data_IF_163091256857
#
_entry.id   IF_163091256857
#
_cell.length_a   1.000
_cell.length_b   1.000
_cell.length_c   1.000
_cell.angle_alpha   90.00
_cell.angle_beta   90.00
_cell.angle_gamma   90.00
#
_symmetry.space_group_name_H-M   'P 1'
#
loop_
_entity.id
_entity.type
_entity.pdbx_description
1 polymer ?
#
# COMPACT_ATOMS: atom_id res chain seq x y z
N UNK A 1 1.37 -8.62 25.26
CA UNK A 1 0.66 -8.29 24.65
C UNK A 1 -0.05 -7.03 24.94
N UNK A 2 0.05 -6.04 23.96
CA UNK A 2 -0.68 -5.22 24.38
C UNK A 2 -2.07 -4.98 23.27
N UNK A 3 -2.91 -4.80 22.88
CA UNK A 3 -4.33 -4.74 22.22
C UNK A 3 -4.56 -3.23 21.77
N UNK A 4 -4.21 -2.84 20.87
CA UNK A 4 -4.97 -1.68 20.66
C UNK A 4 -6.64 -1.50 20.05
N UNK A 5 -6.80 -0.38 20.38
CA UNK A 5 -8.84 -0.51 20.03
C UNK A 5 -9.18 0.30 18.79
N UNK A 6 -7.87 0.98 18.20
CA UNK A 6 -7.70 2.09 17.10
C UNK A 6 -6.64 1.86 16.21
N UNK A 7 -6.42 1.18 15.13
CA UNK A 7 -5.02 1.33 14.34
C UNK A 7 -5.59 1.44 12.85
N UNK A 8 -4.41 1.69 12.18
CA UNK A 8 -5.05 1.62 10.71
C UNK A 8 -3.84 1.39 10.36
N UNK A 9 -3.85 0.59 8.67
CA UNK A 9 -2.93 0.36 7.76
C UNK A 9 -2.85 1.19 6.84
N UNK A 10 -2.01 2.67 6.90
CA UNK A 10 -1.68 3.49 5.66
C UNK A 10 -0.48 3.50 4.86
N UNK A 11 -0.66 4.22 3.68
CA UNK A 11 0.65 4.22 2.85
C UNK A 11 1.31 5.67 3.43
N UNK A 12 2.44 5.44 3.09
CA UNK A 12 3.67 6.79 2.86
C UNK A 12 3.34 7.59 1.85
N UNK A 13 2.90 8.69 2.02
CA UNK A 13 3.03 9.60 0.77
C UNK A 13 4.33 9.60 -0.07
N UNK A 14 5.50 9.76 0.42
CA UNK A 14 6.57 9.64 -0.31
C UNK A 14 7.43 8.25 -0.67
N UNK A 15 7.39 8.29 -2.16
CA UNK A 15 8.19 7.10 -2.66
C UNK A 15 7.42 6.27 -3.29
N UNK A 16 5.98 6.33 -2.96
CA UNK A 16 5.43 4.72 -3.54
C UNK A 16 4.48 5.62 -4.39
N UNK A 17 3.89 6.81 -4.77
CA UNK A 17 3.41 7.20 -5.63
C UNK A 17 4.21 8.14 -6.62
N UNK A 18 3.34 8.31 -8.07
CA UNK A 18 4.14 8.74 -9.18
C UNK A 18 2.68 9.32 -9.72
N UNK A 19 2.74 10.58 -10.11
CA UNK A 19 1.79 11.51 -11.03
C UNK A 19 2.42 11.70 -12.35
N UNK A 20 1.34 11.33 -13.48
CA UNK A 20 1.67 11.37 -14.80
C UNK A 20 1.03 12.90 -14.77
N UNK A 21 1.93 13.40 -15.45
CA UNK A 21 1.75 15.50 -15.84
C UNK A 21 1.95 15.60 -17.52
N UNK A 22 0.88 16.20 -17.62
CA UNK A 22 0.79 16.77 -18.63
C UNK A 22 2.12 17.57 -19.60
N UNK A 23 3.06 17.00 -20.43
CA UNK A 23 3.99 17.11 -21.45
C UNK A 23 3.62 18.77 -21.84
N UNK A 24 2.75 18.63 -22.84
CA UNK A 24 2.09 19.56 -23.61
C UNK A 24 0.51 20.08 -23.39
N UNK A 25 0.08 21.47 -23.46
CA UNK A 25 -1.12 21.64 -23.53
C UNK A 25 -2.02 21.43 -24.61
N UNK A 26 -2.59 21.38 -24.35
CA UNK A 26 -3.90 20.57 -25.38
C UNK A 26 -5.16 19.54 -24.65
N UNK A 27 -5.70 19.01 -25.47
CA UNK A 27 -7.37 17.82 -25.44
C UNK A 27 -6.79 17.23 -25.05
N UNK A 28 -7.15 16.27 -23.72
CA UNK A 28 -7.27 15.09 -23.09
C UNK A 28 -7.97 14.24 -24.08
N UNK A 29 -7.06 12.77 -24.18
CA UNK A 29 -8.29 11.87 -24.89
C UNK A 29 -7.41 10.27 -24.23
N UNK A 30 -8.19 9.56 -23.50
CA UNK A 30 -7.73 8.49 -22.68
C UNK A 30 -7.08 7.14 -23.88
N UNK A 31 -6.10 6.55 -23.79
CA UNK A 31 -6.20 5.52 -24.76
C UNK A 31 -6.48 3.67 -23.83
N UNK A 32 -7.55 3.84 -24.27
CA UNK A 32 -8.21 2.50 -23.96
C UNK A 32 -8.66 2.78 -22.98
N UNK A 33 -9.33 1.86 -22.15
CA UNK A 33 -10.12 1.96 -20.65
C UNK A 33 -9.47 2.07 -19.79
N UNK A 34 -9.04 3.43 -19.30
CA UNK A 34 -8.23 3.54 -18.05
C UNK A 34 -9.28 3.65 -16.95
N UNK A 35 -8.93 2.93 -15.22
CA UNK A 35 -9.94 2.77 -14.87
C UNK A 35 -9.23 2.99 -13.37
N UNK A 36 -9.69 3.38 -12.27
CA UNK A 36 -8.81 2.81 -10.91
C UNK A 36 -9.09 1.73 -10.35
N UNK A 37 -7.88 1.40 -9.74
CA UNK A 37 -7.30 0.10 -9.35
C UNK A 37 -6.79 -0.88 -10.76
N UNK A 38 -6.21 -0.25 -11.96
CA UNK A 38 -6.03 -0.79 -12.94
C UNK A 38 -4.54 -1.31 -13.27
N UNK A 39 -3.64 -2.47 -13.10
CA UNK A 39 -2.28 -2.45 -13.28
C UNK A 39 -1.61 -1.95 -14.32
N UNK A 40 -0.60 -1.39 -14.09
CA UNK A 40 -0.13 -0.36 -15.35
C UNK A 40 1.59 -0.44 -15.15
N UNK A 41 2.35 -0.83 -16.10
CA UNK A 41 3.52 -0.99 -16.26
C UNK A 41 4.15 0.67 -16.35
N UNK A 42 5.70 0.78 -16.23
CA UNK A 42 6.38 1.85 -16.71
C UNK A 42 6.25 2.00 -17.50
N UNK A 43 5.87 3.21 -18.50
CA UNK A 43 5.93 3.49 -19.84
C UNK A 43 4.71 2.94 -20.34
N UNK A 44 3.90 2.50 -19.56
CA UNK A 44 2.57 2.76 -20.23
C UNK A 44 1.46 3.39 -20.62
N UNK A 45 1.13 3.98 -21.93
CA UNK A 45 0.99 5.32 -22.30
C UNK A 45 -0.82 5.30 -21.44
N UNK A 46 -1.31 5.89 -20.54
CA UNK A 46 -2.57 6.31 -20.25
C UNK A 46 -3.15 7.60 -21.17
N UNK A 47 -2.78 8.47 -21.28
CA UNK A 47 -3.93 9.87 -22.38
C UNK A 47 -2.87 9.73 -23.25
N UNK A 48 -3.52 10.21 -24.29
CA UNK A 48 -2.83 11.59 -25.29
C UNK A 48 -3.61 12.62 -25.49
N UNK A 49 -2.53 13.64 -25.08
CA UNK A 49 -2.99 15.57 -25.62
C UNK A 49 -2.46 16.10 -27.13
N UNK A 50 -3.88 16.03 -27.52
CA UNK A 50 -3.67 16.60 -28.88
C UNK A 50 -3.68 18.36 -28.62
N UNK A 51 -2.52 18.76 -29.75
CA UNK A 51 -2.04 20.03 -29.58
C UNK A 51 -2.87 20.56 -31.04
N UNK A 52 -3.44 19.88 -31.74
CA UNK A 52 -3.76 20.10 -33.48
C UNK A 52 -4.37 21.59 -33.49
N UNK A 53 -5.45 21.77 -32.43
CA UNK A 53 -6.51 22.83 -32.49
C UNK A 53 -6.07 23.94 -31.50
N UNK A 54 -4.85 23.96 -30.96
CA UNK A 54 -4.71 25.36 -30.61
C UNK A 54 -4.28 26.21 -31.19
N UNK A 55 -4.43 27.80 -31.01
CA UNK A 55 -4.01 28.97 -30.97
C UNK A 55 -2.60 29.15 -31.59
N UNK A 56 -1.89 28.30 -30.75
CA UNK A 56 -0.46 28.22 -30.73
C UNK A 56 0.41 27.42 -31.68
N UNK A 57 -0.77 26.17 -32.11
CA UNK A 57 -0.51 25.07 -32.73
C UNK A 57 0.39 24.10 -32.28
N UNK A 58 0.56 22.85 -33.05
CA UNK A 58 1.26 21.73 -32.27
C UNK A 58 3.10 22.25 -31.92
N UNK A 59 3.46 22.34 -30.79
CA UNK A 59 4.87 22.01 -30.04
C UNK A 59 5.73 21.37 -30.90
N UNK A 60 5.41 20.14 -31.22
CA UNK A 60 6.17 19.22 -31.74
C UNK A 60 6.44 19.63 -33.42
N UNK A 61 5.06 20.01 -33.77
CA UNK A 61 5.37 20.73 -35.21
C UNK A 61 6.61 22.21 -35.31
N UNK A 62 6.17 22.50 -34.39
CA UNK A 62 7.25 24.13 -34.53
C UNK A 62 8.65 23.74 -34.34
N UNK A 63 8.90 22.71 -33.09
CA UNK A 63 10.28 22.52 -32.86
C UNK A 63 10.75 21.92 -33.92
N UNK A 64 9.93 21.07 -34.71
CA UNK A 64 10.47 19.83 -36.44
C UNK A 64 11.04 21.51 -37.36
N UNK A 65 9.91 21.84 -37.63
CA UNK A 65 10.31 23.35 -37.96
C UNK A 65 11.82 23.40 -38.14
N UNK A 66 11.73 24.53 -36.46
CA UNK A 66 13.56 24.61 -35.97
C UNK A 66 13.95 24.15 -36.18
N UNK A 67 14.13 22.50 -35.54
CA UNK A 67 15.57 21.80 -35.96
C UNK A 67 15.48 21.67 -37.72
N UNK A 68 14.61 21.35 -38.26
CA UNK A 68 15.05 21.43 -40.05
C UNK A 68 15.52 22.80 -40.38
N UNK A 69 15.60 23.64 -39.96
CA UNK A 69 15.89 25.40 -40.26
C UNK A 69 17.10 25.33 -40.19
N UNK A 70 17.28 25.18 -38.74
CA UNK A 70 18.74 25.16 -37.57
C UNK A 70 19.65 23.75 -38.63
N UNK A 71 19.48 22.87 -38.64
CA UNK A 71 20.20 22.09 -39.48
C UNK A 71 20.52 22.10 -41.13
N UNK A 72 19.30 22.75 -41.46
CA UNK A 72 19.71 23.27 -42.77
C UNK A 72 21.37 24.63 -43.18
N UNK A 73 21.43 25.16 -42.33
CA UNK A 73 21.96 26.10 -41.92
C UNK A 73 23.50 25.52 -41.29
N UNK A 74 23.47 25.04 -40.19
CA UNK A 74 24.38 23.92 -40.00
C UNK A 74 25.36 23.84 -41.13
N UNK A 75 24.69 22.55 -42.27
CA UNK A 75 24.77 21.97 -43.11
C UNK A 75 25.75 23.25 -43.88
N UNK A 76 25.16 24.05 -44.30
CA UNK A 76 25.51 25.17 -45.45
C UNK A 76 27.22 25.86 -44.82
N UNK A 77 26.81 26.40 -42.80
CA UNK A 77 28.03 26.60 -42.46
C UNK A 77 29.33 25.96 -42.62
N UNK A 78 28.93 24.52 -42.23
CA UNK A 78 30.00 23.72 -42.68
C UNK A 78 30.82 23.70 -43.82
N UNK A 79 29.79 23.63 -44.98
CA UNK A 79 30.64 23.70 -45.96
C UNK A 79 31.40 25.05 -46.67
N UNK A 80 31.12 26.30 -46.29
CA UNK A 80 31.35 27.39 -46.01
C UNK A 80 33.00 28.08 -45.23
N UNK A 81 32.18 27.34 -44.08
CA UNK A 81 34.15 27.58 -43.24
C UNK A 81 35.02 26.49 -43.63
N UNK A 82 35.05 25.36 -44.38
CA UNK A 82 35.78 24.20 -44.72
C UNK A 82 36.99 25.55 -46.03
N UNK A 83 35.86 26.27 -46.77
CA UNK A 83 36.53 27.16 -48.05
C UNK A 83 36.93 28.07 -47.20
N UNK A 84 37.05 28.77 -45.75
CA UNK A 84 37.00 29.84 -44.99
C UNK A 84 36.38 31.30 -45.66
N UNK A 85 35.30 31.17 -46.58
CA UNK A 85 34.76 31.68 -46.73
C UNK A 85 33.81 32.65 -45.61
N UNK A 86 33.57 31.85 -44.30
CA UNK A 86 33.06 32.42 -42.90
C UNK A 86 33.87 32.06 -41.87
N UNK A 87 33.40 32.55 -41.18
CA UNK A 87 34.44 32.62 -39.30
C UNK A 87 34.43 31.36 -38.86
N UNK A 88 35.00 31.09 -38.04
CA UNK A 88 34.76 29.98 -37.26
C UNK A 88 33.94 30.08 -35.97
N UNK A 89 33.75 31.40 -35.51
CA UNK A 89 32.41 31.62 -35.02
C UNK A 89 31.10 32.31 -35.52
N UNK A 90 30.97 32.04 -36.80
CA UNK A 90 29.96 32.02 -36.93
C UNK A 90 29.10 30.68 -37.36
N UNK A 91 30.45 29.83 -37.89
CA UNK A 91 30.21 28.36 -37.98
C UNK A 91 29.56 27.65 -36.17
N UNK A 92 30.35 28.35 -35.41
CA UNK A 92 30.28 27.35 -33.69
C UNK A 92 28.86 28.27 -33.74
N UNK A 93 27.92 29.39 -33.62
CA UNK A 93 27.04 29.94 -33.53
C UNK A 93 25.78 29.14 -34.32
N UNK A 94 25.97 28.39 -35.45
CA UNK A 94 25.08 27.61 -36.14
C UNK A 94 25.44 26.44 -36.00
N UNK A 95 26.28 26.19 -35.15
CA UNK A 95 26.30 24.61 -34.51
C UNK A 95 25.66 24.67 -33.36
N UNK A 96 25.93 25.91 -32.83
CA UNK A 96 24.94 25.86 -31.25
C UNK A 96 23.41 25.64 -31.39
N UNK A 97 22.81 26.76 -32.07
CA UNK A 97 21.76 26.67 -32.99
C UNK A 97 20.81 25.23 -33.27
N UNK A 98 21.75 24.59 -34.06
CA UNK A 98 21.18 23.30 -34.51
C UNK A 98 21.25 22.22 -32.64
N UNK A 99 21.99 22.38 -32.46
CA UNK A 99 22.20 21.25 -31.25
C UNK A 99 21.12 21.76 -30.23
N UNK A 100 20.79 22.88 -29.94
CA UNK A 100 19.49 23.34 -29.19
C UNK A 100 18.20 23.28 -29.67
N UNK A 101 18.28 23.34 -31.30
CA UNK A 101 16.63 22.71 -31.80
C UNK A 101 16.76 21.51 -31.93
N UNK A 102 17.78 20.30 -32.07
CA UNK A 102 17.52 19.61 -32.06
C UNK A 102 17.31 18.94 -30.65
N UNK A 103 18.17 19.07 -29.50
CA UNK A 103 17.52 18.69 -28.27
C UNK A 103 16.13 18.95 -28.26
N UNK A 104 15.91 20.14 -28.20
CA UNK A 104 14.22 20.79 -27.86
C UNK A 104 13.26 19.68 -28.61
N UNK A 105 13.33 19.32 -30.28
CA UNK A 105 12.34 18.74 -31.28
C UNK A 105 12.69 17.47 -30.79
N UNK A 106 13.84 16.98 -30.27
CA UNK A 106 13.91 15.34 -29.38
C UNK A 106 13.37 14.87 -28.39
N UNK A 107 13.42 15.83 -27.36
CA UNK A 107 12.04 15.95 -26.39
C UNK A 107 10.84 16.07 -26.46
N UNK A 108 10.41 16.76 -27.06
CA UNK A 108 8.84 16.77 -27.46
C UNK A 108 8.53 15.37 -28.54
N UNK A 109 9.39 15.08 -29.49
CA UNK A 109 8.82 14.12 -30.41
C UNK A 109 8.70 12.68 -29.80
N UNK A 110 9.47 12.13 -28.08
CA UNK A 110 9.65 11.32 -27.94
C UNK A 110 8.26 11.72 -27.15
N UNK A 111 7.27 10.42 -27.67
CA UNK A 111 6.38 9.71 -27.44
C UNK A 111 4.86 10.23 -28.08
N UNK A 112 5.08 11.25 -29.19
CA UNK A 112 4.48 12.05 -30.05
C UNK A 112 3.76 10.84 -31.22
N UNK A 113 2.30 11.25 -31.43
CA UNK A 113 1.92 10.26 -32.82
C UNK A 113 0.87 11.31 -33.62
N UNK A 114 0.56 10.97 -34.85
CA UNK A 114 -0.54 11.37 -34.98
C UNK A 114 -1.70 11.98 -34.10
N UNK A 115 -2.16 11.42 -33.45
CA UNK A 115 -3.09 11.41 -32.12
C UNK A 115 -2.94 12.64 -31.24
N UNK A 116 -1.36 12.89 -31.60
CA UNK A 116 -0.67 13.71 -30.21
C UNK A 116 0.28 13.02 -29.43
N UNK A 117 0.36 13.68 -28.13
CA UNK A 117 1.48 13.48 -27.46
C UNK A 117 1.00 12.83 -26.03
N UNK A 118 1.71 11.04 -26.35
CA UNK A 118 1.59 10.13 -24.79
C UNK A 118 2.15 10.66 -24.10
N UNK A 119 0.82 10.61 -22.96
CA UNK A 119 1.61 10.60 -21.18
C UNK A 119 1.30 9.10 -20.78
N UNK A 120 2.55 8.86 -20.51
CA UNK A 120 3.06 7.43 -19.90
C UNK A 120 2.77 7.19 -18.70
N UNK A 121 2.37 6.20 -17.99
CA UNK A 121 3.10 5.25 -16.36
C UNK A 121 4.74 6.21 -16.30
N UNK A 122 4.68 6.47 -15.01
CA UNK A 122 6.26 6.98 -14.71
C UNK A 122 6.86 5.68 -13.95
N UNK A 123 5.90 4.84 -12.78
CA UNK A 123 6.72 3.63 -12.65
C UNK A 123 5.19 2.30 -12.52
N UNK A 124 5.64 1.29 -12.91
CA UNK A 124 4.98 -0.01 -12.40
C UNK A 124 4.23 0.43 -11.00
N UNK A 125 2.65 -0.29 -11.28
CA UNK A 125 1.55 -0.02 -10.18
C UNK A 125 0.17 -0.08 -10.13
N UNK A 126 -0.65 0.51 -10.00
CA UNK A 126 -1.84 0.51 -10.10
C UNK A 126 -2.40 1.72 -10.75
N UNK A 127 -3.18 2.04 -11.26
CA UNK A 127 -3.91 4.00 -11.18
C UNK A 127 -4.69 4.02 -10.33
N UNK A 128 -3.96 4.91 -8.86
CA UNK A 128 -5.19 5.03 -7.98
C UNK A 128 -6.13 6.27 -7.94
N UNK A 129 -5.87 7.73 -8.51
CA UNK A 129 -6.95 8.58 -9.19
C UNK A 129 -6.84 8.70 -10.95
N UNK A 130 -8.03 8.90 -10.94
CA UNK A 130 -7.86 10.05 -12.39
C UNK A 130 -8.43 11.08 -12.34
N UNK A 131 -7.42 12.14 -12.52
CA UNK A 131 -7.69 13.70 -12.23
C UNK A 131 -8.30 14.37 -13.25
N UNK A 132 -8.50 14.02 -14.69
CA UNK A 132 -9.14 14.52 -15.54
C UNK A 132 -10.02 13.90 -16.47
N UNK A 133 -10.85 14.21 -17.71
CA UNK A 133 -11.90 13.50 -17.82
C UNK A 133 -11.52 13.75 -19.70
N UNK A 134 -12.15 12.52 -20.31
CA UNK A 134 -12.09 13.13 -21.77
C UNK A 134 -12.37 14.06 -21.96
N UNK A 135 -11.56 15.03 -23.13
CA UNK A 135 -11.81 16.33 -23.74
C UNK A 135 -11.59 17.14 -22.42
N UNK A 136 -11.65 17.26 -21.93
CA UNK A 136 -10.60 18.19 -21.01
C UNK A 136 -9.63 18.80 -21.53
N UNK A 137 -9.57 20.24 -21.34
CA UNK A 137 -8.05 21.19 -21.72
C UNK A 137 -7.13 21.25 -20.96
N UNK A 138 -5.87 20.67 -20.79
CA UNK A 138 -4.81 20.44 -19.69
C UNK A 138 -3.50 21.34 -19.79
N UNK A 139 -2.81 22.30 -19.23
CA UNK A 139 -1.43 22.75 -19.66
C UNK A 139 -0.40 22.25 -19.01
N UNK A 140 0.63 22.67 -19.67
CA UNK A 140 1.92 21.71 -18.89
C UNK A 140 1.65 21.60 -17.53
N UNK A 141 2.70 20.48 -16.95
CA UNK A 141 2.48 20.27 -15.56
C UNK A 141 1.58 19.89 -14.90
N UNK A 142 0.34 19.76 -15.68
CA UNK A 142 -1.16 19.50 -14.89
C UNK A 142 -1.01 18.25 -14.56
N UNK A 143 -1.76 17.79 -13.51
CA UNK A 143 -1.86 16.43 -13.02
C UNK A 143 -2.68 15.84 -13.80
N UNK A 144 -2.34 14.41 -14.27
CA UNK A 144 -4.00 13.84 -15.45
C UNK A 144 -3.86 12.18 -14.29
N UNK A 145 -3.27 11.73 -13.95
CA UNK A 145 -3.59 10.15 -13.53
C UNK A 145 -2.29 9.74 -12.55
N UNK A 146 -2.67 9.67 -11.35
CA UNK A 146 -1.85 9.18 -10.11
C UNK A 146 -1.48 7.42 -10.26
N UNK A 147 -0.54 7.15 -9.96
CA UNK A 147 -0.09 5.86 -10.37
C UNK A 147 0.55 5.30 -8.55
N UNK A 148 -0.04 3.99 -7.93
CA UNK A 148 0.62 3.73 -6.49
C UNK A 148 1.37 2.04 -6.85
N UNK A 149 2.16 2.04 -6.17
CA UNK A 149 2.83 0.61 -6.07
C UNK A 149 2.27 -0.38 -5.23
N UNK A 150 1.87 0.46 -4.21
CA UNK A 150 1.34 -0.55 -2.41
C UNK A 150 2.55 -1.63 -2.13
N UNK A 151 3.77 -1.33 -2.31
CA UNK A 151 4.74 -2.45 -2.04
C UNK A 151 5.20 -2.41 -0.84
N UNK A 152 5.27 -1.26 0.15
CA UNK A 152 5.56 -0.75 1.58
C UNK A 152 4.24 -0.39 2.24
N UNK A 153 3.58 -0.68 3.33
CA UNK A 153 3.19 -0.02 4.30
C UNK A 153 3.24 0.12 5.50
N UNK A 154 2.36 1.12 6.40
CA UNK A 154 2.53 1.58 7.60
C UNK A 154 1.41 1.26 8.73
N UNK A 155 1.95 0.62 9.34
CA UNK A 155 0.82 0.02 10.36
C UNK A 155 1.19 0.98 11.29
N UNK A 156 -0.17 1.57 11.83
CA UNK A 156 -0.19 2.59 13.00
C UNK A 156 -1.08 1.92 13.62
N UNK A 157 -0.47 2.22 15.32
CA UNK A 157 -1.32 1.74 16.23
C UNK A 157 -1.40 2.87 17.15
N UNK A 158 -2.39 2.67 17.60
CA UNK A 158 -2.71 4.33 18.88
C UNK A 158 -2.59 3.39 20.23
N UNK A 159 -1.93 3.87 21.33
CA UNK A 159 -1.98 3.20 22.46
C UNK A 159 -1.91 4.22 23.50
N UNK A 160 -3.00 3.94 24.55
CA UNK A 160 -3.12 4.63 25.32
C UNK A 160 -1.94 4.84 26.35
N UNK A 161 -1.96 6.73 26.51
CA UNK A 161 -0.75 6.67 27.56
C UNK A 161 -0.46 6.22 28.53
N UNK A 162 -1.14 5.30 29.54
CA UNK A 162 -1.11 4.54 30.58
C UNK A 162 -0.04 3.44 29.88
N UNK A 163 0.07 3.06 28.72
CA UNK A 163 0.91 2.11 28.52
C UNK A 163 2.52 2.75 28.33
N UNK A 164 2.51 4.00 27.95
CA UNK A 164 3.89 4.64 27.49
C UNK A 164 4.98 3.83 28.60
N UNK A 165 5.07 3.51 29.48
CA UNK A 165 6.25 3.14 29.59
C UNK A 165 6.89 1.63 29.28
N UNK A 166 5.63 0.80 28.89
CA UNK A 166 5.72 -0.71 27.87
C UNK A 166 5.92 -0.32 26.43
N UNK A 167 5.94 0.76 26.23
CA UNK A 167 6.52 1.44 24.64
C UNK A 167 8.13 0.55 24.27
N UNK A 168 8.60 1.49 24.96
CA UNK A 168 10.04 0.76 25.09
C UNK A 168 10.57 0.05 24.72
N UNK A 169 10.18 -1.80 24.99
CA UNK A 169 9.89 -2.87 24.96
C UNK A 169 8.86 -3.49 23.64
N UNK A 170 8.55 -2.58 22.89
CA UNK A 170 7.65 -3.25 21.66
C UNK A 170 8.39 -3.60 20.72
N UNK A 171 9.20 -4.78 20.04
CA UNK A 171 9.84 -4.83 18.86
C UNK A 171 9.49 -5.09 17.86
N UNK A 172 7.81 -5.32 17.86
CA UNK A 172 7.04 -5.93 16.70
C UNK A 172 5.84 -6.16 17.17
N UNK A 173 4.90 -6.06 15.77
CA UNK A 173 3.41 -6.63 16.60
C UNK A 173 2.52 -7.34 15.36
N UNK A 174 1.50 -8.16 15.69
CA UNK A 174 0.91 -8.54 14.71
C UNK A 174 -0.68 -7.76 14.57
N UNK A 175 -1.07 -8.20 13.93
CA UNK A 175 -2.17 -7.32 12.92
C UNK A 175 -3.73 -8.56 12.44
N UNK A 176 -4.85 -8.50 12.78
CA UNK A 176 -5.83 -8.72 11.97
C UNK A 176 -6.73 -7.43 11.11
N UNK A 177 -6.92 -7.92 9.84
CA UNK A 177 -7.72 -7.04 9.26
C UNK A 177 -9.43 -7.70 9.30
N UNK A 178 -9.77 -6.62 8.74
CA UNK A 178 -11.69 -7.31 9.27
C UNK A 178 -12.70 -7.80 7.99
N UNK A 179 -11.50 -7.98 6.81
CA UNK A 179 -12.22 -8.85 5.65
C UNK A 179 -11.42 -10.22 5.37
N UNK A 180 -10.41 -10.60 6.34
CA UNK A 180 -10.00 -11.70 6.52
C UNK A 180 -10.09 -12.32 8.05
N UNK A 181 -9.95 -13.83 8.32
CA UNK A 181 -9.59 -14.04 9.99
C UNK A 181 -8.49 -14.52 9.88
N UNK A 182 -7.29 -13.82 9.01
CA UNK A 182 -5.85 -14.21 8.94
C UNK A 182 -5.22 -13.50 10.14
N UNK A 183 -4.38 -13.55 10.92
CA UNK A 183 -3.29 -12.85 12.01
C UNK A 183 -2.05 -12.75 10.78
N UNK A 184 -1.69 -11.38 10.72
CA UNK A 184 -0.01 -11.29 9.88
C UNK A 184 0.69 -10.56 11.20
N UNK A 185 1.61 -11.34 10.78
CA UNK A 185 3.19 -11.37 11.93
C UNK A 185 3.47 -10.51 10.81
N UNK A 186 4.41 -9.48 11.62
CA UNK A 186 5.04 -8.53 10.83
C UNK A 186 6.77 -9.18 10.53
N UNK A 187 6.55 -9.73 11.40
CA UNK A 187 8.32 -10.48 10.72
C UNK A 187 8.20 -11.22 9.84
N UNK A 188 7.15 -11.72 9.24
CA UNK A 188 6.79 -12.61 7.80
C UNK A 188 6.75 -11.50 6.98
N UNK A 189 6.35 -10.46 7.22
CA UNK A 189 6.11 -9.02 6.21
C UNK A 189 7.60 -8.22 6.32
N UNK A 190 9.01 -8.72 6.56
CA UNK A 190 9.81 -7.92 6.78
C UNK A 190 9.68 -6.51 7.54
N UNK A 191 8.42 -6.68 8.54
CA UNK A 191 8.67 -5.60 9.21
C UNK A 191 9.34 -4.99 10.20
N UNK A 192 9.29 -3.34 10.75
CA UNK A 192 10.66 -3.80 11.78
C UNK A 192 9.33 -2.21 12.52
N UNK A 193 9.64 -1.59 13.64
CA UNK A 193 9.60 -0.57 14.41
C UNK A 193 10.50 0.88 14.01
N UNK A 194 9.15 1.63 13.30
CA UNK A 194 10.00 2.72 12.67
C UNK A 194 10.37 4.10 14.09
N UNK A 195 9.07 4.18 14.83
CA UNK A 195 8.92 4.98 16.07
C UNK A 195 8.04 4.43 16.67
N UNK A 196 7.53 5.58 17.79
CA UNK A 196 6.37 5.43 18.73
C UNK A 196 6.76 7.05 19.31
N UNK A 197 5.54 7.26 19.34
CA UNK A 197 5.59 9.00 19.42
C UNK A 197 6.13 9.45 20.98
N UNK A 198 6.44 10.29 21.43
CA UNK A 198 6.85 10.80 22.56
C UNK A 198 5.85 12.15 23.21
N UNK A 199 5.04 11.94 22.79
CA UNK A 199 3.61 12.89 23.18
C UNK A 199 2.08 12.34 22.39
N UNK A 200 1.15 12.28 23.25
CA UNK A 200 -0.21 12.35 22.69
C UNK A 200 -0.29 13.48 21.99
N UNK A 201 -1.07 13.71 20.58
CA UNK A 201 -1.88 14.34 19.83
C UNK A 201 -2.53 15.67 20.69
N UNK A 202 -2.41 17.21 20.43
CA UNK A 202 -3.41 17.84 20.95
C UNK A 202 -4.68 17.77 21.61
N UNK A 203 -5.23 16.87 21.34
CA UNK A 203 -6.51 16.27 21.92
C UNK A 203 -6.86 14.55 21.79
N UNK A 204 -5.59 14.34 22.22
CA UNK A 204 -6.05 12.55 22.03
C UNK A 204 -4.86 12.19 23.44
N UNK A 205 -5.68 11.02 23.92
CA UNK A 205 -4.65 10.52 25.05
C UNK A 205 -4.14 9.27 24.74
N UNK A 206 -3.55 9.16 23.34
CA UNK A 206 -2.95 8.03 22.63
C UNK A 206 -1.69 8.55 21.83
N UNK A 207 -1.04 7.40 22.41
CA UNK A 207 0.67 7.82 21.29
C UNK A 207 0.83 6.53 20.39
N UNK A 208 1.09 7.33 19.27
CA UNK A 208 1.11 6.08 17.72
C UNK A 208 2.53 5.29 18.31
N UNK A 209 2.08 4.40 17.49
CA UNK A 209 3.52 3.49 17.27
C UNK A 209 3.26 3.06 15.76
N UNK A 210 4.71 3.27 15.38
CA UNK A 210 4.35 3.26 13.53
C UNK A 210 5.25 2.42 13.37
N UNK A 211 5.17 0.71 12.57
CA UNK A 211 5.94 0.40 12.00
C UNK A 211 5.92 0.05 10.19
N UNK A 212 6.37 -0.17 9.80
CA UNK A 212 6.56 -0.43 8.57
C UNK A 212 6.86 -2.11 7.84
N UNK A 213 6.33 -2.41 6.50
CA UNK A 213 6.21 -3.56 6.32
C UNK A 213 6.20 -3.91 5.11
N UNK A 214 6.14 -4.92 4.08
CA UNK A 214 6.06 -5.55 3.03
C UNK A 214 4.48 -5.72 2.67
N UNK A 215 4.05 -5.41 1.56
CA UNK A 215 2.85 -5.46 1.27
C UNK A 215 3.35 -6.59 0.38
N UNK A 216 2.53 -8.13 0.66
CA UNK A 216 3.20 -8.96 -0.42
C UNK A 216 1.26 -9.10 -1.21
N UNK A 217 0.71 -8.41 -1.22
CA UNK A 217 -0.56 -8.36 -2.46
C UNK A 217 -1.73 -7.97 -1.67
N UNK A 218 -1.83 -9.05 0.03
CA UNK A 218 -3.10 -8.56 0.51
C UNK A 218 -3.97 -8.24 1.47
N UNK A 219 -2.94 -7.13 1.43
CA UNK A 219 -3.47 -5.81 2.70
C UNK A 219 -3.68 -5.34 2.07
N UNK A 220 -4.89 -4.27 2.25
CA UNK A 220 -5.79 -2.82 1.65
C UNK A 220 -5.40 -1.86 2.56
N UNK A 221 -4.52 -1.02 2.14
CA UNK A 221 -4.43 0.44 2.25
C UNK A 221 -5.26 1.19 2.74
N UNK A 222 -5.59 1.97 4.09
CA UNK A 222 -6.37 2.39 4.77
C UNK A 222 -7.62 1.65 5.23
N UNK A 223 -7.19 0.41 5.31
CA UNK A 223 -8.41 -0.30 6.60
C UNK A 223 -7.90 -0.31 7.62
N UNK A 224 -8.49 -0.20 8.96
CA UNK A 224 -8.96 -0.26 9.97
C UNK A 224 -8.44 -1.82 9.98
N UNK A 225 -7.48 -2.28 11.52
CA UNK A 225 -7.04 -3.18 12.05
C UNK A 225 -6.82 -3.53 13.46
N UNK A 226 -7.27 -4.48 13.67
CA UNK A 226 -6.70 -4.91 15.15
C UNK A 226 -5.35 -5.18 15.11
N UNK A 227 -5.10 -4.80 16.60
CA UNK A 227 -3.37 -5.01 16.56
C UNK A 227 -3.04 -5.11 17.76
N UNK A 228 -1.81 -6.17 17.84
CA UNK A 228 -1.54 -7.07 18.99
C UNK A 228 0.58 -6.64 19.25
N UNK A 229 0.64 -5.60 19.97
CA UNK A 229 1.98 -5.33 19.86
C UNK A 229 2.57 -6.25 20.97
N UNK A 230 3.85 -6.51 20.47
CA UNK A 230 4.56 -7.58 20.71
C UNK A 230 5.79 -7.03 21.33
N UNK A 231 5.93 -7.27 22.75
CA UNK A 231 7.22 -7.22 23.97
C UNK A 231 8.18 -8.17 23.86
N UNK A 232 8.70 -8.55 24.21
CA UNK A 232 9.66 -9.48 24.32
C UNK A 232 9.27 -10.78 25.05
N UNK A 233 8.97 -11.88 24.05
CA UNK A 233 9.08 -13.40 24.43
C UNK A 233 8.73 -13.30 26.16
N UNK A 234 7.59 -14.40 26.60
CA UNK A 234 7.68 -14.52 27.48
C UNK A 234 7.86 -16.08 28.12
N UNK A 235 8.71 -16.09 29.10
CA UNK A 235 9.29 -17.33 28.43
C UNK A 235 8.07 -18.85 29.97
N UNK A 236 8.42 -19.75 29.76
CA UNK A 236 7.50 -20.54 30.69
C UNK A 236 6.19 -20.15 30.95
N UNK A 237 5.33 -19.80 29.93
CA UNK A 237 3.87 -19.43 29.88
C UNK A 237 2.89 -20.67 29.61
N UNK A 238 1.73 -21.04 30.10
CA UNK A 238 0.84 -21.62 29.20
C UNK A 238 0.24 -20.89 28.53
N UNK A 239 0.15 -21.29 27.21
CA UNK A 239 -0.44 -20.69 26.07
C UNK A 239 -1.00 -21.45 25.19
N UNK A 240 -2.71 -21.40 24.60
CA UNK A 240 -3.61 -22.33 24.14
C UNK A 240 -3.62 -21.68 22.57
N UNK A 241 -3.69 -22.07 21.38
CA UNK A 241 -4.22 -21.34 20.23
C UNK A 241 -5.37 -20.43 20.73
N UNK A 242 -5.96 -19.14 20.15
CA UNK A 242 -7.48 -18.78 20.44
C UNK A 242 -8.63 -19.59 19.44
N UNK A 243 -8.30 -20.94 18.73
CA UNK A 243 -9.17 -21.68 18.57
C UNK A 243 -9.58 -22.58 19.34
N UNK A 244 -8.82 -22.89 20.22
CA UNK A 244 -9.32 -23.80 21.46
C UNK A 244 -10.37 -23.16 22.83
N UNK A 245 -10.39 -21.60 22.22
CA UNK A 245 -11.39 -21.01 23.35
C UNK A 245 -12.38 -20.63 22.94
N UNK A 246 -13.53 -21.12 23.92
CA UNK A 246 -15.09 -20.35 23.38
C UNK A 246 -14.93 -19.66 24.50
N UNK A 247 -16.36 -18.67 24.51
CA UNK A 247 -16.58 -17.23 25.47
C UNK A 247 -18.21 -17.74 25.47
N UNK A 248 -18.41 -17.32 27.29
CA UNK A 248 -19.83 -17.57 27.15
C UNK A 248 -19.90 -16.37 28.27
N UNK A 249 -21.02 -15.49 28.11
CA UNK A 249 -21.00 -14.22 29.47
C UNK A 249 -20.23 -13.73 29.82
N UNK A 250 -18.92 -13.41 29.15
CA UNK A 250 -17.60 -12.53 29.13
C UNK A 250 -16.22 -13.87 30.16
N UNK A 251 -17.09 -14.76 29.92
CA UNK A 251 -16.23 -15.84 30.28
C UNK A 251 -15.21 -16.45 29.84
N UNK A 252 -14.38 -17.30 29.96
CA UNK A 252 -13.63 -18.25 29.00
C UNK A 252 -13.17 -19.43 29.34
N UNK A 253 -13.56 -20.36 28.51
CA UNK A 253 -13.48 -21.80 28.44
C UNK A 253 -12.67 -22.52 27.66
N UNK A 254 -11.99 -23.48 28.03
CA UNK A 254 -11.53 -24.56 27.54
C UNK A 254 -11.87 -25.74 27.53
N UNK A 255 -11.46 -26.92 26.35
CA UNK A 255 -12.15 -28.61 26.91
C UNK A 255 -11.19 -29.26 26.65
N UNK A 256 -11.08 -29.86 27.81
CA UNK A 256 -10.33 -30.44 28.28
C UNK A 256 -10.77 -32.31 28.52
N UNK A 257 -9.88 -32.83 27.13
CA UNK A 257 -10.05 -34.24 27.12
C UNK A 257 -9.89 -35.22 27.75
N UNK A 258 -10.73 -36.08 28.54
CA UNK A 258 -10.92 -36.88 30.09
C UNK A 258 -10.91 -38.28 29.38
N UNK A 259 -11.12 -38.55 28.66
CA UNK A 259 -10.97 -39.99 27.80
C UNK A 259 -11.30 -40.11 26.35
N UNK A 260 -11.38 -41.31 25.43
CA UNK A 260 -11.65 -40.93 24.36
C UNK A 260 -13.20 -40.55 23.48
N UNK A 261 -14.13 -40.11 24.67
CA UNK A 261 -15.47 -39.47 24.17
C UNK A 261 -15.65 -38.77 25.13
N UNK A 262 -14.90 -38.50 26.26
CA UNK A 262 -15.15 -37.40 27.54
C UNK A 262 -14.39 -35.80 27.45
N UNK A 263 -15.07 -34.87 27.41
CA UNK A 263 -14.62 -33.62 27.65
C UNK A 263 -15.26 -33.25 28.99
N UNK A 264 -14.43 -32.34 29.19
CA UNK A 264 -14.32 -30.94 30.66
C UNK A 264 -14.53 -29.63 29.85
N UNK A 265 -15.25 -29.30 30.35
CA UNK A 265 -15.54 -27.42 29.96
C UNK A 265 -14.75 -27.06 31.20
N UNK A 266 -13.63 -26.31 30.76
CA UNK A 266 -13.03 -26.00 32.63
C UNK A 266 -12.53 -24.34 31.87
N UNK A 267 -13.67 -23.96 32.97
CA UNK A 267 -13.24 -22.09 32.66
C UNK A 267 -11.35 -21.53 32.95
N UNK A 268 -11.77 -20.75 32.21
CA UNK A 268 -9.79 -20.36 31.87
C UNK A 268 -9.41 -18.66 32.26
N UNK A 269 -8.44 -18.34 32.87
CA UNK A 269 -8.30 -17.07 33.12
C UNK A 269 -7.28 -16.56 32.01
N UNK A 270 -7.78 -15.62 31.53
CA UNK A 270 -6.66 -14.95 30.06
C UNK A 270 -5.84 -14.27 30.60
N UNK A 271 -4.45 -14.38 29.50
CA UNK A 271 -3.42 -13.04 29.83
C UNK A 271 -3.05 -12.90 28.71
N UNK A 272 -1.68 -12.40 28.45
CA UNK A 272 -1.32 -11.76 27.18
C UNK A 272 -1.84 -12.31 25.79
N UNK A 273 -2.28 -11.92 24.61
CA UNK A 273 -2.60 -12.41 23.43
C UNK A 273 -2.05 -11.73 22.25
N UNK A 274 -1.36 -12.45 21.70
CA UNK A 274 -0.70 -11.88 20.29
C UNK A 274 -1.38 -12.61 18.97
N UNK A 275 -3.16 -12.18 18.82
CA UNK A 275 -3.38 -12.67 17.79
C UNK A 275 -3.90 -14.44 17.27
N UNK A 276 -2.30 -15.33 17.91
CA UNK A 276 -2.86 -16.40 17.48
C UNK A 276 -2.77 -17.34 18.25
N UNK A 277 -1.99 -16.89 19.67
CA UNK A 277 -2.24 -17.52 20.61
C UNK A 277 -2.50 -16.45 22.27
N UNK A 278 -3.07 -17.47 23.03
CA UNK A 278 -3.40 -16.68 24.43
C UNK A 278 -2.82 -17.48 25.66
N UNK A 279 -2.04 -16.39 26.31
CA UNK A 279 -1.88 -16.76 27.87
C UNK A 279 -2.91 -17.59 28.67
N UNK A 280 -2.55 -18.56 28.99
CA UNK A 280 -3.85 -19.14 30.23
C UNK A 280 -3.00 -19.20 31.55
N UNK A 281 -3.38 -18.10 32.46
CA UNK A 281 -3.14 -17.99 33.67
C UNK A 281 -3.27 -18.55 35.10
N UNK A 282 -4.30 -19.32 34.71
CA UNK A 282 -5.12 -20.31 35.49
C UNK A 282 -5.95 -20.81 34.92
N UNK A 283 -7.05 -22.06 34.94
CA UNK A 283 -7.46 -23.21 35.13
C UNK A 283 -7.16 -24.71 34.48
N UNK A 284 -5.71 -24.47 33.84
CA UNK A 284 -5.29 -25.52 33.44
C UNK A 284 -3.72 -25.83 33.33
N UNK A 285 -3.40 -26.67 33.08
CA UNK A 285 -2.08 -27.81 33.63
C UNK A 285 -1.05 -27.98 32.80
N UNK A 286 0.27 -27.62 33.10
CA UNK A 286 1.61 -28.43 31.90
C UNK A 286 0.88 -30.05 31.77
N UNK A 287 0.35 -30.88 30.65
CA UNK A 287 0.54 -32.48 30.60
C UNK A 287 -1.32 -32.15 30.13
N UNK A 288 -2.24 -31.33 30.33
CA UNK A 288 -3.03 -31.42 30.04
C UNK A 288 -3.84 -31.37 28.35
N UNK A 289 -4.72 -32.24 28.34
CA UNK A 289 -5.27 -32.52 26.76
C UNK A 289 -6.04 -31.53 26.50
N UNK A 290 -5.54 -31.03 25.97
CA UNK A 290 -7.04 -29.27 25.32
C UNK A 290 -6.80 -29.60 24.03
N UNK A 291 -8.81 -29.28 23.63
CA UNK A 291 -8.94 -29.24 22.44
C UNK A 291 -8.84 -28.08 21.82
N UNK A 292 -7.64 -28.29 20.55
CA UNK A 292 -7.26 -26.86 20.06
C UNK A 292 -8.01 -26.45 18.77
N UNK A 293 -8.63 -27.80 18.04
CA UNK A 293 -9.77 -27.51 17.13
C UNK A 293 -10.99 -27.76 17.43
N UNK A 294 -11.59 -27.20 16.90
CA UNK A 294 -13.29 -27.65 16.74
C UNK A 294 -13.75 -27.68 18.89
N UNK A 295 -13.05 -26.48 19.13
CA UNK A 295 -13.57 -26.64 20.58
C UNK A 295 -15.57 -26.26 20.74
N UNK A 296 -15.99 -24.96 19.11
CA UNK A 296 -16.65 -24.54 19.48
C UNK A 296 -17.90 -25.79 19.35
N UNK A 297 -17.29 -26.69 18.21
CA UNK A 297 -18.58 -28.37 18.36
C UNK A 297 -18.72 -28.92 19.34
N UNK A 298 -17.30 -28.84 20.27
CA UNK A 298 -17.45 -29.69 21.76
C UNK A 298 -18.38 -29.17 22.15
N UNK A 299 -18.14 -28.15 22.72
CA UNK A 299 -19.76 -26.54 23.13
C UNK A 299 -21.18 -27.33 22.76
N UNK A 300 -21.08 -27.22 21.23
CA UNK A 300 -22.27 -27.17 20.99
C UNK A 300 -23.28 -29.27 20.79
N UNK A 301 -21.86 -29.77 21.01
CA UNK A 301 -22.61 -31.54 21.31
C UNK A 301 -22.51 -32.05 23.05
N UNK A 302 -21.62 -30.64 24.11
CA UNK A 302 -22.43 -30.41 25.05
C UNK A 302 -23.74 -30.10 25.19
N UNK A 303 -24.05 -28.91 25.02
CA UNK A 303 -25.60 -28.51 25.13
C UNK A 303 -26.83 -29.22 24.74
N UNK A 304 -26.48 -29.79 23.62
CA UNK A 304 -27.56 -31.05 23.04
C UNK A 304 -28.09 -32.34 23.69
N UNK A 305 -27.05 -32.56 24.67
CA UNK A 305 -27.03 -33.68 25.73
C UNK A 305 -27.35 -33.23 26.84
N UNK A 306 -27.64 -31.83 26.93
CA UNK A 306 -28.20 -31.65 27.78
C UNK A 306 -29.87 -31.14 28.08
N UNK A 307 -30.54 -31.57 26.82
CA UNK A 307 -31.98 -31.89 26.70
C UNK A 307 -32.06 -32.63 26.72
N UNK A 308 -33.29 -33.13 28.15
CA UNK A 308 -34.27 -34.51 28.24
C UNK A 308 -34.75 -35.00 27.29
N UNK A 309 -34.57 -36.03 27.02
CA UNK A 309 -35.63 -36.63 25.91
C UNK A 309 -37.60 -36.84 26.59
N UNK A 310 -38.02 -35.59 26.23
CA UNK A 310 -39.20 -35.96 26.74
C UNK A 310 -40.09 -37.12 25.59
N UNK A 311 -40.11 -38.33 26.97
CA UNK A 311 -40.91 -38.99 26.47
C UNK A 311 -42.26 -39.03 26.55
N UNK A 312 -42.90 -38.87 25.40
CA UNK A 312 -44.69 -38.53 25.17
C UNK A 312 -44.71 -40.16 25.39
N UNK A 313 -45.06 -40.66 26.75
CA UNK A 313 -45.81 -42.18 26.70
C UNK A 313 -47.15 -41.83 26.74
N UNK A 314 -48.30 -42.23 25.77
CA UNK A 314 -49.57 -42.37 25.11
C UNK A 314 -49.85 -43.43 25.84
#
# INVERSE_FOLDING_TARGET
>A
ALSSAASDVYKRQQGDESVAVATVAGVVSFRGKVTEGMSVGKGTALVTISSSNIADGDPVQRARIAYDISRKEYERMQALVKNKIVSDKEFAQAEQNYENARISYEALAKNHSAGGQAVTSPISGFVKNILVKEGDYVTIGQPLVSITQNRRLFLRAEVSEKYYPSLRTIGSANFKTPYDNKVYELKELNGRLLSFGKSAGENSFYVPVTFEFDNKGDIIPGSFVEVYLLSSPMENVLSLPRTALTEEQGLFFAYLQLDEEGYKKQEVTLGADNGKSVQVLSGIKAGDRVVTQGAYQVKLASASNAIPAHSHEH
#
